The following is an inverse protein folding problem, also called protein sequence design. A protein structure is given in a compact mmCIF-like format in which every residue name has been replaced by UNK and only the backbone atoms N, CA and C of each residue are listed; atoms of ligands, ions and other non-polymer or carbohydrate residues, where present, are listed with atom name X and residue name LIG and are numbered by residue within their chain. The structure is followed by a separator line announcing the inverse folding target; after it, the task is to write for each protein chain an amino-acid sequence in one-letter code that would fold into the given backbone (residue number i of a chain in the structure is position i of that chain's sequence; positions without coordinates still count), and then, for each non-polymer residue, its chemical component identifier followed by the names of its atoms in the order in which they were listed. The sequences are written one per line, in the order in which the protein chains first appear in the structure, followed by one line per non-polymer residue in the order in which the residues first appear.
data_IF_136936114358
#
_entry.id   IF_136936114358
#
_cell.length_a   1.000
_cell.length_b   1.000
_cell.length_c   1.000
_cell.angle_alpha   90.00
_cell.angle_beta   90.00
_cell.angle_gamma   90.00
#
_symmetry.space_group_name_H-M   'P 1'
#
loop_
_entity.id
_entity.type
_entity.pdbx_description
1 polymer ?
#
# COMPACT_ATOMS: atom_id res chain seq x y z
N UNK A 1 -1.64 24.81 4.61
CA UNK A 1 -1.73 25.16 3.11
C UNK A 1 -0.35 25.52 2.66
N UNK A 2 0.97 25.83 3.05
CA UNK A 2 2.24 25.76 3.09
C UNK A 2 2.47 24.90 2.68
N UNK A 3 2.57 23.66 3.71
CA UNK A 3 3.34 22.13 3.41
C UNK A 3 2.91 21.96 2.74
N UNK A 4 1.63 21.32 2.10
CA UNK A 4 1.13 20.75 0.73
C UNK A 4 2.06 21.44 -0.29
N UNK A 5 1.45 22.45 -0.70
CA UNK A 5 2.69 23.43 -1.92
C UNK A 5 4.26 22.88 -1.53
N UNK A 6 4.81 22.65 -0.66
CA UNK A 6 6.22 22.04 -0.75
C UNK A 6 6.42 20.47 -1.07
N UNK A 7 5.57 19.81 -0.63
CA UNK A 7 5.60 19.03 -0.91
C UNK A 7 5.42 18.02 -2.12
N UNK A 8 4.37 19.01 -3.11
CA UNK A 8 4.05 18.73 -4.19
C UNK A 8 5.34 19.47 -5.41
N UNK A 9 5.48 20.42 -4.67
CA UNK A 9 6.97 21.11 -5.48
C UNK A 9 8.73 20.27 -5.43
N UNK A 10 8.32 19.36 -4.29
CA UNK A 10 9.81 18.28 -4.03
C UNK A 10 9.14 17.07 -5.16
N UNK A 11 8.05 16.30 -5.22
CA UNK A 11 7.52 15.67 -5.95
C UNK A 11 7.57 15.89 -7.54
N UNK A 12 7.41 17.38 -7.92
CA UNK A 12 7.59 17.96 -9.41
C UNK A 12 8.78 18.06 -9.40
N UNK A 13 9.92 18.02 -9.00
CA UNK A 13 11.44 18.22 -9.31
C UNK A 13 11.48 16.97 -9.26
N UNK A 14 11.24 15.44 -9.16
CA UNK A 14 11.34 14.72 -9.25
C UNK A 14 10.29 13.55 -10.85
N UNK A 15 9.43 14.32 -10.37
CA UNK A 15 8.46 13.72 -11.18
C UNK A 15 7.65 14.72 -11.96
N UNK A 16 7.85 15.67 -13.32
CA UNK A 16 6.86 16.96 -12.93
C UNK A 16 5.87 16.64 -14.15
N UNK A 17 5.23 15.50 -14.45
CA UNK A 17 3.94 15.11 -15.27
C UNK A 17 2.87 14.18 -14.16
N UNK A 18 3.41 14.12 -12.75
CA UNK A 18 2.23 13.41 -12.00
C UNK A 18 1.15 13.94 -11.85
N UNK A 19 0.34 14.32 -12.70
CA UNK A 19 -0.82 14.47 -12.51
C UNK A 19 -1.47 13.00 -12.13
N UNK A 20 -2.66 12.81 -11.25
CA UNK A 20 -3.38 11.67 -11.39
C UNK A 20 -4.11 11.48 -12.31
N UNK A 21 -3.96 10.35 -13.49
CA UNK A 21 -4.56 10.75 -14.57
C UNK A 21 -5.68 8.94 -14.13
N UNK A 22 -6.51 8.74 -13.81
CA UNK A 22 -7.56 7.23 -13.49
C UNK A 22 -7.51 6.55 -14.41
N UNK A 23 -7.06 7.14 -16.00
CA UNK A 23 -7.54 6.01 -16.94
C UNK A 23 -6.16 5.51 -16.73
N UNK A 24 -4.75 6.20 -16.81
CA UNK A 24 -3.46 5.61 -17.03
C UNK A 24 -3.21 4.89 -15.36
N UNK A 25 -3.78 5.05 -14.40
CA UNK A 25 -3.49 4.57 -13.36
C UNK A 25 -4.13 3.10 -13.36
N UNK A 26 -5.37 2.61 -14.00
CA UNK A 26 -6.08 1.81 -13.68
C UNK A 26 -5.23 0.72 -15.23
N UNK A 27 -4.51 1.71 -16.53
CA UNK A 27 -4.02 0.69 -17.27
C UNK A 27 -3.15 0.07 -16.42
N UNK A 28 -1.94 0.79 -16.17
CA UNK A 28 -1.04 0.55 -15.44
C UNK A 28 -1.34 -0.93 -14.40
N UNK A 29 -2.28 -0.74 -13.66
CA UNK A 29 -2.32 -2.19 -13.11
C UNK A 29 -2.69 -3.14 -13.59
N UNK A 30 -3.72 -2.72 -14.95
CA UNK A 30 -4.20 -4.15 -15.46
C UNK A 30 -3.13 -4.87 -16.21
N UNK A 31 -1.81 -3.61 -16.70
CA UNK A 31 -0.71 -4.18 -17.56
C UNK A 31 0.36 -4.61 -16.69
N UNK A 32 0.60 -4.50 -15.12
CA UNK A 32 1.56 -5.07 -14.39
C UNK A 32 1.73 -6.46 -14.75
N UNK A 33 2.65 -6.84 -14.07
CA UNK A 33 2.65 -7.71 -13.76
C UNK A 33 2.73 -8.70 -12.36
N UNK A 34 3.17 -7.53 -11.67
CA UNK A 34 3.04 -7.06 -9.72
C UNK A 34 1.63 -7.47 -9.28
N UNK A 35 1.48 -8.73 -8.41
CA UNK A 35 0.24 -8.45 -7.76
C UNK A 35 0.40 -7.60 -6.84
N UNK A 36 -0.70 -6.38 -7.71
CA UNK A 36 -1.36 -5.32 -7.42
C UNK A 36 -1.90 -5.86 -6.08
N UNK A 37 -1.90 -5.02 -4.60
CA UNK A 37 -2.73 -4.85 -3.84
C UNK A 37 -3.79 -4.28 -3.52
N UNK A 38 -4.78 -4.45 -2.61
CA UNK A 38 -5.79 -3.55 -2.72
C UNK A 38 -5.16 -1.99 -2.04
N UNK A 39 -3.94 -2.11 -1.84
CA UNK A 39 -3.79 -0.72 -1.36
C UNK A 39 -3.34 0.34 -2.64
N UNK A 40 -3.11 -0.81 -3.61
CA UNK A 40 -2.48 0.10 -4.93
C UNK A 40 -3.96 1.03 -5.65
N UNK A 41 -5.19 0.14 -5.54
CA UNK A 41 -6.62 0.59 -5.51
C UNK A 41 -6.37 2.20 -5.54
N UNK A 42 -7.10 2.88 -6.40
CA UNK A 42 -7.85 4.42 -6.25
C UNK A 42 -8.98 4.32 -5.05
N UNK A 43 -9.76 3.61 -5.09
CA UNK A 43 -10.96 3.59 -3.68
C UNK A 43 -9.70 3.63 -2.46
N UNK A 44 -9.08 2.69 -2.32
CA UNK A 44 -8.33 2.32 -1.22
C UNK A 44 -7.32 3.61 -1.10
N UNK A 45 -6.86 4.89 -1.75
CA UNK A 45 -5.95 5.73 -1.75
C UNK A 45 -7.37 6.30 -1.68
N UNK A 46 -8.60 6.72 -1.95
CA UNK A 46 -9.90 8.09 -1.22
C UNK A 46 -9.90 7.57 0.23
N UNK A 47 -10.28 6.57 0.30
CA UNK A 47 -10.57 6.18 1.98
C UNK A 47 -9.29 6.33 2.74
N UNK A 48 -8.50 5.99 2.25
CA UNK A 48 -7.13 6.77 3.50
C UNK A 48 -7.03 8.15 3.56
N UNK A 49 -7.09 8.87 2.49
CA UNK A 49 -7.40 9.58 2.57
C UNK A 49 -8.46 10.72 3.65
N UNK A 50 -9.70 10.53 3.29
CA UNK A 50 -10.57 10.08 4.13
C UNK A 50 -10.66 10.53 5.65
N UNK A 51 -9.97 9.13 5.73
CA UNK A 51 -10.15 8.25 7.05
C UNK A 51 -8.86 8.86 7.84
N UNK A 52 -8.02 9.52 7.20
CA UNK A 52 -6.93 10.43 8.51
C UNK A 52 -7.06 12.15 7.70
N UNK A 53 -8.70 12.56 7.73
CA UNK A 53 -8.64 13.35 7.43
C UNK A 53 -8.34 14.80 8.26
N UNK A 54 -8.92 14.29 9.52
CA UNK A 54 -8.45 14.86 10.86
C UNK A 54 -7.18 15.13 11.37
N UNK A 55 -6.45 14.20 11.06
CA UNK A 55 -4.67 13.93 10.57
C UNK A 55 -4.01 14.76 9.85
N UNK A 56 -4.25 15.84 8.94
CA UNK A 56 -3.96 16.55 8.26
C UNK A 56 -3.47 15.83 7.14
N UNK A 57 -3.96 14.65 6.97
CA UNK A 57 -3.41 13.68 5.32
C UNK A 57 -3.44 14.83 3.86
N UNK A 58 -2.30 14.36 3.24
CA UNK A 58 -2.34 14.65 2.26
C UNK A 58 -1.76 13.53 1.31
N UNK A 59 -2.42 13.57 0.41
CA UNK A 59 -2.26 12.37 -0.69
C UNK A 59 -1.76 12.55 -1.87
N UNK A 60 -0.02 11.71 -1.64
CA UNK A 60 1.32 12.04 -2.45
C UNK A 60 1.10 11.18 -3.78
N UNK A 61 0.21 10.02 -3.59
CA UNK A 61 0.07 9.16 -5.32
C UNK A 61 0.71 9.56 -6.07
N UNK A 62 1.34 9.07 -7.09
CA UNK A 62 1.97 9.29 -8.48
C UNK A 62 2.05 8.67 -9.68
N UNK A 63 1.90 9.14 -10.45
CA UNK A 63 1.89 8.52 -11.86
C UNK A 63 3.54 8.46 -12.02
N UNK A 64 4.34 7.45 -12.22
CA UNK A 64 5.63 7.60 -12.93
C UNK A 64 5.89 7.90 -14.37
N UNK A 65 6.32 8.51 -14.86
CA UNK A 65 6.72 8.65 -15.90
C UNK A 65 8.16 8.32 -16.56
N UNK A 66 8.67 7.91 -17.72
CA UNK A 66 9.81 7.94 -18.68
C UNK A 66 9.45 8.06 -19.73
N UNK A 67 10.30 9.14 -20.31
CA UNK A 67 10.51 9.44 -22.10
C UNK A 67 8.88 9.86 -22.08
N UNK A 68 8.29 10.57 -21.28
CA UNK A 68 6.62 11.04 -21.41
C UNK A 68 5.88 9.67 -21.52
N UNK A 69 5.94 9.02 -21.31
CA UNK A 69 5.22 7.52 -20.93
C UNK A 69 4.74 7.26 -19.78
N UNK A 70 3.56 6.96 -19.35
CA UNK A 70 3.05 6.00 -17.75
C UNK A 70 3.80 4.70 -18.00
N UNK A 71 4.45 5.04 -17.05
CA UNK A 71 5.64 3.31 -16.44
C UNK A 71 5.19 3.09 -15.57
N UNK A 72 4.57 3.70 -14.25
CA UNK A 72 4.28 2.94 -13.17
C UNK A 72 3.57 3.85 -12.44
N UNK A 73 3.21 3.35 -10.90
CA UNK A 73 2.71 4.11 -10.00
C UNK A 73 3.20 3.92 -8.45
N UNK A 74 3.14 5.09 -8.00
CA UNK A 74 3.63 5.32 -6.55
C UNK A 74 1.98 5.38 -5.55
N UNK A 75 1.37 4.29 -4.48
CA UNK A 75 0.88 5.23 -3.71
C UNK A 75 1.53 5.74 -2.92
N UNK A 76 1.18 6.57 -2.46
CA UNK A 76 1.95 7.12 -1.29
C UNK A 76 0.84 8.71 -0.58
N UNK A 77 1.29 8.33 0.95
CA UNK A 77 0.62 9.59 2.08
C UNK A 77 1.43 10.02 2.76
N UNK A 78 0.36 11.38 2.95
CA UNK A 78 1.86 12.07 4.35
C UNK A 78 0.68 12.43 5.22
N UNK A 79 0.44 11.91 6.58
CA UNK A 79 -0.57 12.11 7.58
C UNK A 79 0.32 12.27 9.12
N UNK A 80 -0.88 12.56 9.44
CA UNK A 80 0.17 13.11 10.91
C UNK A 80 -0.11 11.36 11.82
N UNK A 81 0.29 10.97 12.76
CA UNK A 81 0.10 10.02 14.01
C UNK A 81 -0.46 10.19 15.20
N UNK A 82 -1.38 9.65 15.87
CA UNK A 82 -1.48 9.78 17.11
C UNK A 82 -0.60 10.68 17.51
N UNK A 83 0.84 10.98 18.06
CA UNK A 83 1.43 11.71 18.52
C UNK A 83 1.38 13.50 18.16
N UNK A 84 0.82 13.77 16.83
CA UNK A 84 0.52 14.21 15.92
C UNK A 84 2.21 15.00 14.75
N UNK A 85 2.78 13.48 14.91
CA UNK A 85 4.04 13.91 13.86
C UNK A 85 3.46 13.17 12.31
N UNK A 86 4.56 13.74 11.57
CA UNK A 86 4.17 13.17 10.32
C UNK A 86 4.84 11.92 10.15
N UNK A 87 4.38 10.91 9.15
CA UNK A 87 4.56 9.78 8.69
C UNK A 87 4.36 10.37 7.65
N UNK A 88 4.79 9.15 6.72
CA UNK A 88 4.69 8.73 4.98
C UNK A 88 4.26 6.92 4.86
N UNK A 89 3.22 6.94 4.42
CA UNK A 89 2.87 5.39 4.70
C UNK A 89 2.35 4.98 2.84
N UNK A 90 2.13 3.90 2.77
CA UNK A 90 1.50 3.18 1.73
C UNK A 90 -0.16 3.56 1.68
N UNK A 91 -0.59 4.49 2.23
CA UNK A 91 -2.82 4.49 2.19
C UNK A 91 -2.96 3.28 3.57
N UNK A 92 -2.26 3.78 4.73
CA UNK A 92 -3.15 2.95 5.63
C UNK A 92 -2.20 1.39 5.79
N UNK A 93 -1.22 1.54 5.48
CA UNK A 93 0.19 0.53 5.67
C UNK A 93 1.31 1.43 5.53
N UNK A 94 2.21 0.40 5.94
CA UNK A 94 3.94 1.12 5.50
C UNK A 94 4.13 1.85 3.91
N UNK A 95 5.19 2.30 3.59
CA UNK A 95 5.74 2.67 2.34
C UNK A 95 5.46 0.97 1.60
N UNK A 96 4.78 0.98 0.71
CA UNK A 96 4.77 -0.14 -0.32
C UNK A 96 5.47 -0.16 -1.71
N UNK A 97 5.92 -1.17 -2.13
CA UNK A 97 6.49 -0.84 -3.71
C UNK A 97 5.83 -0.19 -4.42
N UNK A 98 6.41 0.41 -5.85
CA UNK A 98 6.20 1.06 -6.71
C UNK A 98 5.34 -0.04 -7.72
N UNK A 99 4.19 0.04 -8.35
CA UNK A 99 3.71 -1.00 -9.55
C UNK A 99 4.36 -0.78 -10.59
N UNK A 100 4.59 -1.60 -11.83
CA UNK A 100 5.55 -1.31 -13.11
C UNK A 100 4.50 -1.49 -14.30
N UNK A 101 4.59 -1.33 -15.50
CA UNK A 101 4.21 -1.94 -16.77
C UNK A 101 5.38 -3.47 -16.71
N UNK A 102 4.21 -4.37 -17.54
CA UNK A 102 5.13 -6.06 -17.55
C UNK A 102 6.63 -5.80 -18.23
N UNK A 103 6.53 -4.95 -19.36
CA UNK A 103 7.57 -4.96 -20.77
C UNK A 103 8.75 -3.54 -20.27
N UNK A 104 8.78 -3.35 -18.64
CA UNK A 104 10.04 -2.08 -18.32
C UNK A 104 11.22 -2.65 -17.81
N UNK A 105 12.23 -2.21 -18.65
CA UNK A 105 13.52 -2.32 -19.05
C UNK A 105 13.88 -2.11 -17.54
N UNK A 106 14.17 -3.35 -16.58
CA UNK A 106 15.20 -3.39 -15.53
C UNK A 106 15.86 -2.00 -15.40
N UNK A 107 17.05 -1.62 -16.12
CA UNK A 107 17.65 -0.62 -16.18
C UNK A 107 17.01 0.80 -15.79
N UNK A 108 16.06 1.14 -16.25
CA UNK A 108 14.84 1.92 -16.55
C UNK A 108 14.17 1.98 -15.07
N UNK A 109 13.76 0.39 -14.69
CA UNK A 109 13.02 0.47 -13.74
C UNK A 109 14.21 0.83 -12.49
N UNK A 110 15.26 0.57 -12.11
CA UNK A 110 15.87 0.67 -10.91
C UNK A 110 16.32 2.19 -11.00
N UNK A 111 16.50 3.10 -12.14
CA UNK A 111 16.40 4.24 -12.24
C UNK A 111 15.50 5.27 -11.61
N UNK A 112 13.95 4.29 -11.99
CA UNK A 112 12.73 5.17 -11.37
C UNK A 112 12.96 4.66 -9.63
N UNK A 113 13.08 3.36 -9.43
CA UNK A 113 12.91 3.06 -7.82
C UNK A 113 14.31 4.65 -7.08
N UNK A 114 15.26 4.14 -7.84
CA UNK A 114 16.36 5.33 -7.04
C UNK A 114 15.48 6.38 -7.22
N UNK A 115 14.87 6.97 -8.02
CA UNK A 115 14.11 8.47 -7.97
C UNK A 115 13.02 8.55 -6.76
N UNK A 116 12.86 7.18 -6.68
CA UNK A 116 11.41 7.47 -5.63
C UNK A 116 12.06 7.48 -4.38
N UNK A 117 13.22 6.48 -4.04
CA UNK A 117 13.96 7.11 -2.44
C UNK A 117 14.36 7.77 -2.25
N UNK A 118 15.23 8.66 -3.12
CA UNK A 118 15.56 10.08 -3.22
C UNK A 118 14.22 11.11 -2.44
N UNK A 119 13.08 11.02 -3.77
CA UNK A 119 12.13 11.41 -3.72
C UNK A 119 11.31 11.21 -1.61
N UNK A 120 11.28 9.72 -1.28
CA UNK A 120 11.33 9.95 0.09
C UNK A 120 11.96 10.22 0.89
N UNK A 121 13.14 10.44 0.84
CA UNK A 121 13.97 11.12 1.69
C UNK A 121 14.25 12.42 1.62
N UNK A 122 13.88 13.05 0.51
CA UNK A 122 13.46 14.59 0.53
C UNK A 122 12.14 14.80 1.44
N UNK A 123 11.47 14.55 1.40
CA UNK A 123 9.77 14.61 1.64
C UNK A 123 10.16 13.92 2.82
N UNK A 124 10.69 12.85 3.23
CA UNK A 124 11.17 12.88 4.81
C UNK A 124 11.85 14.34 5.68
N UNK A 125 12.31 14.55 5.23
CA UNK A 125 13.58 16.12 5.40
C UNK A 125 12.66 16.99 5.78
N UNK A 126 11.54 17.59 4.63
CA UNK A 126 10.72 18.52 4.80
C UNK A 126 9.80 18.25 5.77
N UNK A 127 9.33 17.01 5.71
CA UNK A 127 8.27 16.41 6.77
C UNK A 127 8.91 16.52 8.34
N UNK A 128 10.20 16.24 8.56
CA UNK A 128 10.93 16.26 9.69
C UNK A 128 10.75 14.63 10.09
N UNK A 129 10.71 13.50 9.19
CA UNK A 129 10.06 12.28 9.77
C UNK A 129 11.58 11.56 9.90
N UNK A 130 12.18 11.00 10.87
CA UNK A 130 13.07 10.14 11.45
C UNK A 130 13.28 9.02 10.84
N UNK A 131 12.22 8.28 11.06
CA UNK A 131 12.17 7.10 10.24
C UNK A 131 11.26 6.55 9.81
N UNK A 132 11.15 5.82 8.02
CA UNK A 132 10.82 5.65 7.52
C UNK A 132 10.31 4.07 7.56
N UNK A 133 9.11 3.38 7.34
CA UNK A 133 8.76 2.39 7.39
C UNK A 133 8.36 1.50 6.14
N UNK A 134 8.59 0.23 5.56
CA UNK A 134 8.65 -0.39 4.53
C UNK A 134 7.42 -1.73 4.77
N UNK A 135 6.62 -1.92 3.96
CA UNK A 135 6.65 -3.05 3.82
C UNK A 135 6.51 -4.29 2.67
N UNK A 136 7.03 -5.34 2.64
CA UNK A 136 7.08 -6.15 1.60
C UNK A 136 5.25 -6.95 1.82
N UNK A 137 4.71 -6.61 0.68
CA UNK A 137 3.12 -7.32 0.93
C UNK A 137 3.21 -9.08 0.12
N UNK A 138 4.23 -9.04 -0.50
CA UNK A 138 4.18 -10.22 -1.15
C UNK A 138 4.52 -11.41 -0.14
N UNK A 139 4.05 -12.51 0.11
CA UNK A 139 4.44 -13.38 1.03
C UNK A 139 5.00 -14.48 0.93
N UNK A 140 5.43 -14.70 -0.33
CA UNK A 140 6.48 -15.91 -0.78
C UNK A 140 7.60 -15.30 -1.48
N UNK A 141 7.83 -14.05 -1.96
CA UNK A 141 8.65 -13.44 -2.71
C UNK A 141 9.48 -11.93 -2.21
N UNK A 142 10.65 -11.77 -2.06
CA UNK A 142 11.15 -10.34 -2.02
C UNK A 142 11.31 -9.67 -3.31
N UNK A 143 10.63 -8.54 -3.74
CA UNK A 143 10.89 -7.78 -5.31
C UNK A 143 12.17 -7.60 -5.31
N UNK A 144 12.77 -7.20 -5.85
CA UNK A 144 14.16 -6.69 -6.24
C UNK A 144 14.01 -5.28 -5.67
N UNK A 145 12.86 -4.19 -5.24
CA UNK A 145 12.80 -3.23 -4.70
C UNK A 145 13.21 -3.05 -3.19
N UNK A 146 12.70 -4.59 -2.54
CA UNK A 146 12.76 -5.17 -1.23
C UNK A 146 14.39 -5.55 -1.02
N UNK A 147 14.43 -6.51 -1.80
CA UNK A 147 16.02 -6.76 -1.99
C UNK A 147 16.96 -5.49 -1.60
N UNK A 148 16.92 -4.25 -2.62
CA UNK A 148 17.70 -3.26 -2.35
C UNK A 148 17.03 -2.06 -1.11
N UNK A 149 15.56 -2.73 -0.42
CA UNK A 149 15.80 -1.65 1.03
C UNK A 149 16.50 -2.29 2.08
N UNK A 150 16.72 -3.82 2.11
CA UNK A 150 17.33 -4.41 2.79
C UNK A 150 19.03 -4.08 3.12
N UNK A 151 19.29 -3.70 1.85
CA UNK A 151 20.65 -3.08 2.09
C UNK A 151 21.05 -2.24 2.48
N UNK A 152 19.83 -0.93 2.41
CA UNK A 152 19.43 0.25 3.16
C UNK A 152 19.76 0.24 4.56
N UNK A 153 18.55 -0.50 5.03
CA UNK A 153 17.59 -0.84 6.22
C UNK A 153 18.67 -0.71 7.58
N UNK A 154 18.46 0.30 8.69
CA UNK A 154 19.25 -0.15 9.73
C UNK A 154 18.60 -1.07 10.47
N UNK A 155 17.12 -1.66 10.57
CA UNK A 155 16.13 -2.37 11.39
C UNK A 155 15.45 -3.37 10.24
N UNK A 156 14.95 -4.67 10.36
CA UNK A 156 14.19 -5.49 9.62
C UNK A 156 13.34 -6.27 10.65
N UNK A 157 12.10 -6.37 10.38
CA UNK A 157 11.25 -7.30 11.54
C UNK A 157 10.47 -8.02 10.36
N UNK A 158 10.54 -9.26 10.51
CA UNK A 158 9.53 -10.58 10.06
C UNK A 158 8.93 -10.70 10.47
N UNK A 159 7.44 -10.72 10.55
CA UNK A 159 6.07 -11.03 10.65
C UNK A 159 6.05 -12.54 9.73
N UNK A 160 5.53 -12.98 10.32
CA UNK A 160 4.86 -14.57 9.86
C UNK A 160 3.10 -14.36 9.93
N UNK A 161 2.60 -14.78 8.77
CA UNK A 161 1.46 -15.23 8.37
C UNK A 161 0.80 -16.55 8.01
N UNK A 162 -0.11 -16.83 8.65
CA UNK A 162 -1.61 -17.76 8.48
C UNK A 162 -2.31 -17.76 6.68
N UNK A 163 -1.78 -18.81 5.89
CA UNK A 163 -2.61 -18.60 4.92
C UNK A 163 -3.59 -20.03 5.21
N UNK A 164 -4.79 -19.25 4.51
CA UNK A 164 -5.93 -20.66 4.53
C UNK A 164 -6.25 -20.70 2.93
N UNK A 165 -5.93 -21.60 2.56
CA UNK A 165 -5.88 -21.89 1.09
C UNK A 165 -7.47 -22.34 1.10
N UNK A 166 -8.56 -21.14 0.52
CA UNK A 166 -10.06 -21.45 0.34
C UNK A 166 -10.12 -22.11 -0.88
N UNK A 167 -9.65 -22.59 -1.77
CA UNK A 167 -9.96 -23.28 -2.65
C UNK A 167 -10.02 -25.28 -2.33
N UNK A 168 -9.87 -25.06 -0.60
CA UNK A 168 -10.00 -26.50 -0.40
C UNK A 168 -11.80 -26.45 0.28
N UNK A 169 -12.05 -27.74 0.22
CA UNK A 169 -13.40 -28.01 0.89
C UNK A 169 -12.94 -27.59 2.75
N UNK A 170 -14.75 -27.01 2.75
CA UNK A 170 -14.59 -26.33 4.24
C UNK A 170 -14.20 -27.53 5.60
N UNK A 171 -14.10 -28.85 5.02
CA UNK A 171 -13.72 -30.23 6.14
C UNK A 171 -12.64 -30.18 6.08
N UNK A 172 -11.70 -30.33 4.59
CA UNK A 172 -10.00 -30.02 4.57
C UNK A 172 -9.59 -28.55 5.66
N UNK A 173 -10.23 -27.71 5.23
CA UNK A 173 -9.60 -26.13 5.90
C UNK A 173 -9.83 -26.86 7.45
N UNK A 174 -11.02 -27.38 7.89
CA UNK A 174 -11.11 -27.29 9.35
C UNK A 174 -10.33 -28.88 10.57
N UNK A 175 -9.68 -29.54 8.96
CA UNK A 175 -8.52 -30.80 9.30
C UNK A 175 -7.56 -29.86 9.90
N UNK A 176 -7.09 -28.71 9.19
CA UNK A 176 -5.88 -28.01 9.52
C UNK A 176 -5.57 -27.57 10.84
N UNK A 177 -6.97 -26.82 11.03
CA UNK A 177 -6.79 -26.34 12.72
C UNK A 177 -6.30 -26.83 13.65
N UNK A 178 -5.67 -26.30 14.65
CA UNK A 178 -5.01 -26.73 15.81
C UNK A 178 -6.67 -27.35 16.25
N UNK A 179 -6.11 -28.34 17.13
CA UNK A 179 -7.31 -28.97 18.16
C UNK A 179 -8.04 -28.22 18.79
N UNK A 180 -6.68 -26.98 19.52
CA UNK A 180 -7.49 -26.12 20.58
C UNK A 180 -8.42 -25.00 19.93
N UNK A 181 -8.52 -24.60 18.19
CA UNK A 181 -9.34 -23.75 18.00
C UNK A 181 -10.99 -25.11 17.47
N UNK A 182 -10.96 -26.32 17.57
CA UNK A 182 -12.09 -26.53 16.76
C UNK A 182 -13.11 -26.69 17.68
N UNK A 183 -13.04 -26.80 19.44
CA UNK A 183 -14.00 -26.27 20.17
C UNK A 183 -14.72 -25.04 20.18
N UNK A 184 -14.31 -24.12 19.53
CA UNK A 184 -14.54 -22.61 19.08
C UNK A 184 -14.75 -22.52 18.28
N UNK A 185 -14.26 -22.59 17.35
CA UNK A 185 -15.16 -22.55 15.92
C UNK A 185 -16.94 -23.64 16.54
N UNK A 186 -16.66 -24.35 16.79
CA UNK A 186 -18.09 -25.33 17.03
C UNK A 186 -18.97 -24.32 18.36
N UNK A 187 -18.54 -23.57 18.89
CA UNK A 187 -18.80 -22.75 19.80
C UNK A 187 -19.58 -21.60 18.76
N UNK A 188 -18.75 -20.78 17.82
CA UNK A 188 -19.42 -20.10 17.42
C UNK A 188 -20.66 -20.05 16.27
N UNK A 189 -20.44 -21.35 15.45
CA UNK A 189 -21.47 -21.94 14.73
C UNK A 189 -22.68 -21.94 15.59
N UNK A 190 -22.69 -22.26 16.85
CA UNK A 190 -24.10 -22.20 17.38
C UNK A 190 -24.49 -21.27 18.08
N UNK A 191 -23.31 -20.22 18.75
CA UNK A 191 -23.85 -18.94 19.11
C UNK A 191 -24.13 -18.11 17.88
N UNK A 192 -23.02 -17.79 17.23
CA UNK A 192 -23.83 -16.48 16.33
C UNK A 192 -24.86 -17.18 15.01
N UNK A 193 -25.24 -15.91 14.88
CA UNK A 193 -25.78 -15.54 13.75
C UNK A 193 -25.26 -15.37 12.66
N UNK A 194 -25.12 -15.40 11.44
CA UNK A 194 -24.15 -15.09 10.19
C UNK A 194 -25.37 -14.79 9.49
N UNK A 195 -24.90 -13.33 8.87
CA UNK A 195 -25.53 -12.78 7.96
C UNK A 195 -25.37 -12.41 6.97
N UNK A 196 -25.30 -12.79 5.75
CA UNK A 196 -24.78 -12.01 4.40
C UNK A 196 -25.50 -11.21 3.45
N UNK A 197 -24.66 -10.05 3.62
CA UNK A 197 -25.59 -8.66 2.97
C UNK A 197 -24.69 -8.34 1.50
N UNK A 198 -24.94 -8.68 0.14
CA UNK A 198 -25.02 -8.15 -0.79
C UNK A 198 -24.61 -6.57 -0.96
N UNK A 199 -25.26 -6.16 -0.28
CA UNK A 199 -25.22 -4.50 -0.41
C UNK A 199 -25.25 -4.15 1.20
N UNK A 200 -24.56 -3.13 1.78
CA UNK A 200 -24.78 -3.37 2.90
C UNK A 200 -25.12 -1.63 3.06
N UNK A 201 -26.17 -1.33 3.99
CA UNK A 201 -26.67 -0.04 3.94
C UNK A 201 -25.88 0.66 5.05
N UNK A 202 -25.71 2.17 5.43
CA UNK A 202 -25.27 2.74 6.20
C UNK A 202 -25.84 2.46 7.62
N UNK A 203 -27.06 2.12 7.81
CA UNK A 203 -27.60 1.76 8.93
C UNK A 203 -27.33 0.41 9.49
N UNK A 204 -26.73 -0.16 8.48
CA UNK A 204 -26.10 -1.87 8.68
C UNK A 204 -24.54 -1.65 9.00
N UNK A 205 -24.01 -0.55 8.89
CA UNK A 205 -22.45 -0.49 8.83
C UNK A 205 -22.65 0.05 10.21
N UNK A 206 -23.41 0.92 10.70
CA UNK A 206 -23.13 1.85 11.81
C UNK A 206 -23.68 0.82 13.12
N UNK A 207 -24.41 -0.22 12.99
CA UNK A 207 -24.48 -1.22 13.99
C UNK A 207 -23.75 -2.09 14.29
#
# INVERSE_FOLDING_TARGET
MKIKKKLFKIIYNYFPDTDIDINKWKDILKTSNSNSSTFHLLNTIKYYVSYFSDNDSINLSMILYYDKQAVGIMPLMAHKNKNKEWVLSGNGVEIIEPIFKKNLADKVRKKIETKILNLIFDLSKELKINKCQFINIEFFKFSKWYTRLLELAEETFTSHHLLVDLSLSIEEIRLQFRKSYKPLINKGFREWKIEVHEQVTKEQFDN
#
